data_IF_163138514429
#
_entry.id   IF_163138514429
#
_cell.length_a   1.000
_cell.length_b   1.000
_cell.length_c   1.000
_cell.angle_alpha   90.00
_cell.angle_beta   90.00
_cell.angle_gamma   90.00
#
_symmetry.space_group_name_H-M   'P 1'
#
loop_
_entity.id
_entity.type
_entity.pdbx_description
1 polymer ?
#
# COMPACT_ATOMS: atom_id res chain seq x y z
N UNK A 1 -8.06 -2.28 -7.62
CA UNK A 1 -8.68 -3.04 -8.58
C UNK A 1 -8.23 -2.58 -9.98
N UNK A 2 -7.81 -3.41 -10.60
CA UNK A 2 -8.21 -2.93 -12.13
C UNK A 2 -9.03 -3.28 -12.40
N UNK A 3 -10.17 -3.24 -11.80
CA UNK A 3 -11.88 -3.17 -12.44
C UNK A 3 -11.89 -1.73 -11.96
N UNK A 4 -11.92 -0.60 -11.21
CA UNK A 4 -12.58 0.44 -10.73
C UNK A 4 -12.25 1.28 -11.70
N UNK A 5 -13.00 2.30 -11.46
CA UNK A 5 -13.71 3.58 -12.60
C UNK A 5 -12.12 4.27 -12.61
N UNK A 6 -11.30 4.62 -11.65
CA UNK A 6 -10.36 5.25 -11.96
C UNK A 6 -8.96 4.50 -12.69
N UNK A 7 -8.98 3.19 -12.44
CA UNK A 7 -8.15 2.83 -13.01
C UNK A 7 -8.29 2.57 -14.89
N UNK A 8 -10.01 2.19 -14.98
CA UNK A 8 -10.02 1.81 -16.22
C UNK A 8 -10.20 3.19 -17.15
N UNK A 9 -10.10 4.50 -16.12
CA UNK A 9 -9.90 5.74 -16.95
C UNK A 9 -8.37 5.99 -17.11
N UNK A 10 -7.64 5.55 -16.28
CA UNK A 10 -5.80 5.79 -16.39
C UNK A 10 -5.86 4.81 -17.34
N UNK A 11 -6.28 3.42 -17.66
CA UNK A 11 -5.35 2.58 -19.21
C UNK A 11 -5.77 3.49 -20.34
N UNK A 12 -6.92 4.03 -20.23
CA UNK A 12 -7.92 4.39 -21.45
C UNK A 12 -7.05 5.35 -21.95
N UNK A 13 -6.71 6.25 -20.94
CA UNK A 13 -6.36 8.01 -21.47
C UNK A 13 -5.05 8.41 -20.94
N UNK A 14 -4.80 7.33 -19.69
CA UNK A 14 -2.92 7.62 -19.36
C UNK A 14 -2.36 9.14 -19.12
N UNK A 15 -1.76 9.52 -19.68
CA UNK A 15 -1.54 10.89 -19.64
C UNK A 15 -2.83 11.97 -19.38
N UNK A 16 -3.50 12.31 -20.18
CA UNK A 16 -4.88 12.85 -20.41
C UNK A 16 -5.70 12.37 -19.28
N UNK A 17 -5.44 10.99 -18.35
CA UNK A 17 -6.47 10.78 -17.46
C UNK A 17 -6.15 11.96 -15.88
N UNK A 18 -7.00 12.22 -15.33
CA UNK A 18 -7.18 13.05 -14.02
C UNK A 18 -6.51 11.68 -13.17
N UNK A 19 -6.75 10.93 -13.21
CA UNK A 19 -6.00 9.75 -12.59
C UNK A 19 -4.26 9.56 -13.00
N UNK A 20 -3.75 10.15 -13.62
CA UNK A 20 -2.41 9.73 -14.12
C UNK A 20 -1.53 9.95 -12.73
N UNK A 21 -0.76 9.27 -12.38
CA UNK A 21 0.06 9.28 -11.42
C UNK A 21 -0.20 8.57 -10.17
N UNK A 22 -1.51 8.33 -10.19
CA UNK A 22 -2.48 7.57 -9.07
C UNK A 22 -1.59 6.17 -9.03
N UNK A 23 -1.60 5.73 -10.14
CA UNK A 23 -1.16 4.44 -9.93
C UNK A 23 0.07 3.93 -10.48
N UNK A 24 0.76 3.39 -9.32
CA UNK A 24 2.27 3.43 -9.28
C UNK A 24 2.76 2.21 -10.34
N UNK A 25 3.68 2.69 -11.17
CA UNK A 25 4.26 1.77 -12.07
C UNK A 25 5.96 2.01 -12.04
N UNK A 26 6.80 1.22 -12.49
CA UNK A 26 8.21 0.90 -12.75
C UNK A 26 8.71 2.28 -12.30
N UNK A 27 8.48 2.61 -13.46
CA UNK A 27 9.11 3.91 -14.20
C UNK A 27 8.72 5.38 -13.15
N UNK A 28 7.88 5.42 -12.13
CA UNK A 28 7.21 6.35 -11.06
C UNK A 28 8.25 5.85 -9.93
N UNK A 29 8.81 4.81 -9.60
CA UNK A 29 9.63 4.29 -8.19
C UNK A 29 11.36 4.30 -8.53
N UNK A 30 11.74 3.69 -10.06
CA UNK A 30 12.60 3.87 -11.07
C UNK A 30 12.92 5.09 -12.13
N UNK A 31 12.50 6.02 -12.39
CA UNK A 31 12.40 6.64 -13.22
C UNK A 31 13.56 6.54 -14.02
N UNK A 32 14.71 6.62 -13.55
CA UNK A 32 16.40 6.31 -14.42
C UNK A 32 16.77 4.63 -14.81
N UNK A 33 15.10 3.66 -14.73
CA UNK A 33 15.33 2.52 -14.76
C UNK A 33 15.70 1.76 -13.60
N UNK A 34 15.62 0.48 -13.37
CA UNK A 34 15.79 -0.31 -12.27
C UNK A 34 17.10 -1.29 -12.50
N UNK A 35 17.91 -1.37 -11.42
CA UNK A 35 19.26 -2.50 -11.80
C UNK A 35 18.32 -4.03 -11.18
N UNK A 36 19.10 -4.73 -11.50
CA UNK A 36 18.72 -6.61 -10.88
C UNK A 36 18.73 -6.23 -9.12
N UNK A 37 19.88 -5.42 -8.29
CA UNK A 37 19.77 -4.86 -7.10
C UNK A 37 18.67 -4.45 -6.58
N UNK A 38 18.03 -3.32 -7.64
CA UNK A 38 16.72 -2.83 -7.12
C UNK A 38 15.97 -3.76 -7.15
N UNK A 39 15.14 -4.27 -7.87
CA UNK A 39 14.36 -5.67 -8.26
C UNK A 39 14.59 -6.35 -6.95
N UNK A 40 15.79 -7.14 -6.94
CA UNK A 40 15.67 -8.12 -5.90
C UNK A 40 15.61 -7.68 -4.33
N UNK A 41 16.07 -6.12 -4.19
CA UNK A 41 15.98 -5.63 -2.74
C UNK A 41 14.62 -5.42 -1.98
N UNK A 42 13.32 -5.43 -3.16
CA UNK A 42 11.87 -5.34 -2.98
C UNK A 42 11.77 -6.44 -2.04
N UNK A 43 11.26 -6.33 -1.22
CA UNK A 43 10.37 -6.84 -0.15
C UNK A 43 9.30 -7.63 -0.65
N UNK A 44 9.00 -9.12 -0.49
CA UNK A 44 7.92 -9.51 -1.42
C UNK A 44 7.07 -10.89 -0.71
N UNK A 45 5.80 -10.70 -0.73
CA UNK A 45 5.00 -11.45 -0.28
C UNK A 45 4.87 -12.91 -1.02
N UNK A 46 4.91 -13.08 -2.25
CA UNK A 46 4.77 -14.41 -3.36
C UNK A 46 5.96 -14.00 -4.35
N UNK A 47 6.40 -14.96 -4.76
CA UNK A 47 7.10 -15.55 -5.58
C UNK A 47 7.41 -14.78 -7.34
N UNK A 48 8.74 -14.38 -7.64
CA UNK A 48 8.19 -13.00 -8.70
C UNK A 48 8.35 -11.36 -8.50
N UNK A 49 8.66 -10.64 -9.36
CA UNK A 49 8.74 -9.43 -9.31
C UNK A 49 7.15 -8.87 -9.05
N UNK A 50 7.00 -7.55 -8.28
CA UNK A 50 5.45 -6.98 -8.14
C UNK A 50 5.07 -6.06 -8.97
N UNK A 51 5.57 -6.71 -10.39
CA UNK A 51 5.29 -6.05 -11.93
C UNK A 51 4.42 -7.01 -12.83
N UNK A 52 3.24 -6.18 -13.14
CA UNK A 52 2.21 -6.93 -14.23
C UNK A 52 2.19 -5.89 -15.21
N UNK A 53 2.79 -6.34 -16.68
CA UNK A 53 2.45 -5.72 -17.97
C UNK A 53 0.93 -5.33 -18.14
N UNK A 54 1.05 -4.09 -18.64
CA UNK A 54 -0.69 -3.70 -18.68
C UNK A 54 -0.96 -2.60 -19.54
N UNK A 55 -1.97 -2.86 -20.79
CA UNK A 55 -1.81 -1.34 -21.43
C UNK A 55 -2.56 -0.30 -21.07
N UNK A 56 -1.79 0.63 -21.37
CA UNK A 56 -1.97 2.33 -20.76
C UNK A 56 -1.85 3.26 -22.15
N UNK A 57 -3.28 3.58 -22.28
CA UNK A 57 -3.14 4.17 -23.83
C UNK A 57 -2.58 3.89 -24.91
N UNK A 58 -2.78 2.72 -25.01
CA UNK A 58 -1.77 2.14 -26.63
C UNK A 58 -0.75 1.58 -26.35
N UNK A 59 0.33 2.03 -25.09
CA UNK A 59 1.61 1.71 -24.54
C UNK A 59 1.44 0.40 -23.76
N UNK A 60 2.54 0.03 -23.49
CA UNK A 60 2.77 -1.01 -22.05
C UNK A 60 3.44 -0.69 -21.37
N UNK A 61 2.86 -0.68 -19.98
CA UNK A 61 3.64 -0.19 -18.79
C UNK A 61 3.31 -1.41 -17.81
N UNK A 62 4.74 -1.41 -16.97
CA UNK A 62 4.93 -2.38 -15.83
C UNK A 62 4.09 -1.59 -14.45
N UNK A 63 2.60 -2.13 -14.31
CA UNK A 63 2.07 -1.97 -13.46
C UNK A 63 2.55 -2.12 -11.70
N UNK A 64 2.73 -1.70 -10.60
CA UNK A 64 3.15 -2.31 -9.42
C UNK A 64 1.67 -3.16 -8.81
N UNK A 65 2.30 -4.48 -9.01
CA UNK A 65 1.41 -5.12 -8.27
C UNK A 65 1.93 -6.19 -6.99
N UNK A 66 1.64 -5.54 -6.11
CA UNK A 66 2.42 -6.33 -4.74
C UNK A 66 1.80 -7.60 -4.40
N UNK A 67 0.79 -7.97 -4.49
CA UNK A 67 -0.26 -9.01 -4.57
C UNK A 67 -0.63 -9.94 -5.35
N UNK A 68 -1.56 -9.35 -6.36
CA UNK A 68 -2.21 -10.25 -7.39
C UNK A 68 -2.17 -8.76 -8.83
N UNK A 69 -2.63 -9.63 -9.30
CA UNK A 69 -2.59 -8.80 -11.05
C UNK A 69 -3.74 -8.35 -11.49
N UNK A 70 -4.61 -8.09 -10.21
CA UNK A 70 -5.96 -7.38 -10.34
C UNK A 70 -5.81 -6.58 -9.17
N UNK A 71 -4.79 -6.77 -8.17
CA UNK A 71 -4.54 -5.35 -7.12
C UNK A 71 -3.34 -4.19 -7.85
N UNK A 72 -3.17 -3.01 -8.34
CA UNK A 72 -3.03 -2.43 -8.34
C UNK A 72 -2.47 -1.20 -7.74
N UNK A 73 -1.38 -1.05 -7.25
CA UNK A 73 -0.63 -0.58 -6.10
C UNK A 73 -1.03 1.04 -6.25
N UNK A 74 -1.20 1.90 -5.20
CA UNK A 74 -1.55 3.60 -5.29
C UNK A 74 -0.33 4.31 -4.91
N UNK A 75 0.11 4.75 -5.69
CA UNK A 75 1.08 6.28 -4.96
C UNK A 75 0.44 6.83 -4.39
N UNK A 76 0.44 6.62 -3.14
CA UNK A 76 0.02 6.78 -1.55
C UNK A 76 -0.07 8.83 -1.70
N UNK A 77 1.01 9.02 -1.75
CA UNK A 77 1.22 10.49 -1.73
C UNK A 77 0.50 11.62 -2.83
N UNK A 78 -0.19 10.63 -3.75
CA UNK A 78 -0.81 11.48 -5.32
C UNK A 78 -2.36 12.33 -4.68
N UNK A 79 -2.29 13.49 -4.50
CA UNK A 79 -3.41 13.77 -4.43
C UNK A 79 -4.69 13.11 -4.71
N UNK A 80 -4.87 12.67 -5.74
CA UNK A 80 -6.43 11.24 -6.13
C UNK A 80 -6.21 10.30 -4.95
N UNK A 81 -5.17 9.79 -4.50
CA UNK A 81 -5.09 8.76 -4.37
C UNK A 81 -5.33 9.12 -2.28
N UNK A 82 -5.09 10.17 -2.19
CA UNK A 82 -5.56 10.94 -0.86
C UNK A 82 -6.56 11.28 -0.53
N UNK A 83 -7.70 11.86 -1.60
CA UNK A 83 -9.07 12.06 -1.69
C UNK A 83 -9.58 11.19 -1.84
N UNK A 84 -9.45 9.70 -2.54
CA UNK A 84 -9.69 8.50 -2.42
C UNK A 84 -9.92 7.87 -0.80
N UNK A 85 -8.76 8.11 -0.28
CA UNK A 85 -8.56 7.59 1.03
C UNK A 85 -9.54 8.41 2.16
N UNK A 86 -9.26 9.37 1.97
CA UNK A 86 -10.37 10.52 2.75
C UNK A 86 -11.71 9.99 2.36
N UNK A 87 -12.34 9.94 1.28
CA UNK A 87 -13.83 9.60 0.53
C UNK A 87 -13.93 8.63 1.43
N UNK A 88 -13.19 7.73 1.53
CA UNK A 88 -12.99 6.21 1.96
C UNK A 88 -13.79 6.74 3.39
N UNK A 89 -12.89 7.11 3.91
CA UNK A 89 -12.85 7.59 5.95
C UNK A 89 -14.46 7.85 5.75
N UNK A 90 -14.45 9.54 5.19
CA UNK A 90 -15.70 9.71 5.40
C UNK A 90 -17.07 8.99 5.40
N UNK A 91 -16.91 8.37 4.25
CA UNK A 91 -18.35 6.84 4.11
C UNK A 91 -18.35 6.41 5.39
N UNK A 92 -17.09 5.77 5.83
CA UNK A 92 -16.91 4.69 6.75
C UNK A 92 -17.44 5.09 8.27
N UNK A 93 -17.21 6.16 8.36
CA UNK A 93 -17.35 7.04 9.23
C UNK A 93 -19.14 7.76 9.99
N UNK A 94 -19.83 7.77 8.42
CA UNK A 94 -21.23 8.22 8.11
C UNK A 94 -21.72 7.19 8.42
N UNK A 95 -21.13 5.59 8.63
CA UNK A 95 -22.41 5.12 8.62
C UNK A 95 -21.41 3.66 9.78
N UNK A 96 -21.27 4.68 10.55
CA UNK A 96 -21.23 4.77 11.87
C UNK A 96 -19.74 3.77 11.92
N UNK A 97 -19.15 3.78 11.57
CA UNK A 97 -17.62 2.11 11.86
C UNK A 97 -16.56 3.26 12.81
N UNK A 98 -16.40 2.58 13.74
CA UNK A 98 -15.48 3.05 14.65
C UNK A 98 -14.16 2.50 14.68
N UNK A 99 -14.29 1.14 14.21
CA UNK A 99 -12.55 1.00 14.27
C UNK A 99 -12.31 0.69 12.23
N UNK A 100 -11.23 0.61 11.85
CA UNK A 100 -10.79 0.29 10.59
C UNK A 100 -9.68 -0.65 10.75
N UNK A 101 -9.38 -1.84 9.70
CA UNK A 101 -7.98 -2.29 9.66
C UNK A 101 -7.18 -2.08 8.47
N UNK A 102 -6.03 -1.87 8.78
CA UNK A 102 -5.51 -1.00 7.54
C UNK A 102 -4.77 -2.22 6.88
N UNK A 103 -4.95 -3.29 5.91
CA UNK A 103 -4.62 -4.30 5.01
C UNK A 103 -3.54 -3.82 4.46
N UNK A 104 -2.50 -4.73 4.31
CA UNK A 104 -0.94 -4.25 4.27
C UNK A 104 -0.71 -3.46 4.05
N UNK A 105 -0.52 -2.21 5.13
CA UNK A 105 -0.25 -1.21 5.26
C UNK A 105 1.38 -0.38 5.09
N UNK A 106 2.04 -2.02 5.42
CA UNK A 106 3.53 -1.76 5.36
C UNK A 106 3.97 -1.66 3.72
N UNK A 107 3.31 -2.17 3.32
CA UNK A 107 3.63 -2.57 1.29
C UNK A 107 2.84 -0.74 1.03
N UNK A 108 2.78 0.22 1.90
CA UNK A 108 1.87 1.31 1.07
C UNK A 108 3.25 1.94 0.11
N UNK A 109 4.06 2.52 1.05
CA UNK A 109 5.29 3.69 0.07
C UNK A 109 6.34 2.77 -0.41
N UNK A 110 6.24 2.91 -1.32
CA UNK A 110 7.48 2.42 -2.66
C UNK A 110 8.78 3.85 -2.94
N UNK A 111 9.99 3.40 -2.86
CA UNK A 111 11.51 4.18 -2.93
C UNK A 111 12.77 2.86 -3.45
N UNK A 112 12.77 3.82 -4.52
CA UNK A 112 14.00 3.12 -5.19
C UNK A 112 15.28 3.24 -3.60
N UNK A 113 16.37 1.84 -4.40
CA UNK A 113 17.28 1.39 -3.79
C UNK A 113 16.49 0.97 -2.02
N UNK A 114 15.08 0.90 -1.33
CA UNK A 114 14.67 0.23 -0.17
C UNK A 114 14.01 -1.19 -0.51
N UNK A 115 14.08 -1.99 0.63
CA UNK A 115 12.77 -2.81 0.48
C UNK A 115 11.43 -2.29 0.13
N UNK A 116 10.92 -1.44 -0.04
CA UNK A 116 9.44 -0.74 -0.07
C UNK A 116 8.67 -1.97 0.99
N UNK A 117 8.89 -1.74 2.16
CA UNK A 117 8.39 -2.66 3.14
C UNK A 117 8.84 -2.06 4.64
N UNK A 118 8.05 -1.40 5.33
CA UNK A 118 8.34 -0.82 6.36
C UNK A 118 9.62 0.07 6.56
N UNK A 119 9.41 0.71 5.52
CA UNK A 119 10.66 1.49 5.21
C UNK A 119 10.71 3.36 6.39
N UNK A 120 11.07 4.10 6.65
CA UNK A 120 10.99 5.28 7.82
C UNK A 120 9.68 5.84 6.87
N UNK A 121 9.20 6.26 5.57
CA UNK A 121 8.29 6.53 5.13
C UNK A 121 6.97 6.02 4.79
N UNK A 122 7.09 4.65 5.49
CA UNK A 122 5.66 3.80 5.59
C UNK A 122 5.33 4.49 7.17
N UNK A 123 6.25 4.56 7.88
CA UNK A 123 5.76 4.94 9.19
C UNK A 123 5.22 6.11 9.31
N UNK A 124 5.58 7.50 8.83
CA UNK A 124 4.94 8.74 8.55
C UNK A 124 3.62 8.77 7.79
N UNK A 125 3.75 8.10 6.73
CA UNK A 125 2.44 7.46 5.67
C UNK A 125 1.38 7.20 7.42
N UNK A 126 1.37 5.76 7.69
CA UNK A 126 0.62 5.04 9.17
C UNK A 126 0.43 6.18 9.98
N UNK A 127 1.19 7.22 10.29
CA UNK A 127 0.84 8.35 11.42
C UNK A 127 -0.26 9.36 11.08
N UNK A 128 0.17 9.83 9.42
CA UNK A 128 -0.66 10.78 8.89
C UNK A 128 -1.92 10.00 8.49
N UNK A 129 -2.27 8.95 8.05
CA UNK A 129 -3.32 8.04 8.08
C UNK A 129 -4.26 8.13 9.48
N UNK A 130 -3.40 7.10 10.32
CA UNK A 130 -4.05 6.92 11.49
C UNK A 130 -5.11 8.64 12.21
N UNK A 131 -3.91 9.90 11.93
CA UNK A 131 -4.82 10.69 12.17
C UNK A 131 -5.97 10.93 11.71
N UNK A 132 -6.10 10.73 10.23
CA UNK A 132 -7.21 11.39 9.57
C UNK A 132 -8.18 10.19 9.99
N UNK A 133 -7.89 8.86 10.45
CA UNK A 133 -9.32 8.18 11.06
C UNK A 133 -9.55 8.72 12.14
N UNK A 134 -8.46 8.79 13.35
CA UNK A 134 -9.14 9.55 14.89
C UNK A 134 -9.72 10.74 14.67
N UNK A 135 -9.59 11.23 13.41
CA UNK A 135 -10.07 13.10 13.15
C UNK A 135 -11.88 12.79 13.20
N UNK A 136 -12.47 11.36 12.45
CA UNK A 136 -13.09 10.99 12.06
C UNK A 136 -14.03 10.26 12.89
N UNK A 137 -13.02 9.94 14.56
CA UNK A 137 -13.72 9.12 15.52
C UNK A 137 -13.37 7.44 15.10
N UNK A 138 -12.61 7.26 14.58
CA UNK A 138 -12.24 5.74 14.15
C UNK A 138 -10.79 5.01 14.76
N UNK A 139 -10.90 4.33 15.28
CA UNK A 139 -9.72 3.68 15.79
C UNK A 139 -8.97 2.77 14.66
N UNK A 140 -7.43 2.71 14.72
CA UNK A 140 -6.70 2.11 13.53
C UNK A 140 -6.23 0.81 14.28
N UNK A 141 -6.25 -0.46 13.49
CA UNK A 141 -5.58 -1.92 13.68
C UNK A 141 -4.84 -2.19 12.51
N UNK A 142 -3.50 -1.79 12.24
CA UNK A 142 -2.47 -2.72 11.34
C UNK A 142 -2.11 -4.05 11.43
N UNK A 143 -2.01 -4.49 9.95
CA UNK A 143 -1.71 -5.81 9.86
C UNK A 143 -0.09 -5.81 9.32
N UNK A 144 0.88 -6.38 10.00
CA UNK A 144 2.18 -6.50 9.15
C UNK A 144 2.37 -7.79 9.54
N UNK A 145 2.60 -8.22 8.38
CA UNK A 145 3.63 -9.73 8.85
C UNK A 145 5.21 -9.20 8.58
N UNK A 146 5.84 -9.64 9.90
CA UNK A 146 7.23 -9.08 9.43
C UNK A 146 7.60 -9.48 10.67
N UNK A 147 9.17 -9.07 10.94
CA UNK A 147 10.00 -9.76 11.73
C UNK A 147 9.59 -8.73 13.35
N UNK A 148 9.41 -9.69 14.20
CA UNK A 148 8.80 -9.26 15.49
C UNK A 148 9.13 -8.03 16.43
N UNK A 149 10.25 -7.65 15.78
CA UNK A 149 10.34 -5.97 16.32
C UNK A 149 9.90 -4.92 15.44
N UNK A 150 8.99 -5.23 14.61
CA UNK A 150 8.37 -4.23 13.35
C UNK A 150 7.53 -4.34 13.91
N UNK A 151 6.69 -5.36 14.81
CA UNK A 151 5.04 -5.38 14.98
C UNK A 151 5.60 -4.28 16.75
N UNK A 152 6.45 -4.02 17.37
CA UNK A 152 6.87 -3.82 18.75
C UNK A 152 7.06 -2.14 18.25
N UNK A 153 7.74 -1.79 16.82
CA UNK A 153 7.61 -0.56 16.82
C UNK A 153 6.06 0.26 16.42
N UNK A 154 5.85 -0.59 15.21
CA UNK A 154 4.13 0.22 15.20
C UNK A 154 3.06 0.04 16.26
N UNK A 155 3.46 -0.51 17.36
CA UNK A 155 2.52 -0.59 18.23
C UNK A 155 2.61 0.51 19.10
N UNK A 156 3.61 1.08 18.92
CA UNK A 156 3.63 2.61 20.02
C UNK A 156 2.92 3.81 18.90
N UNK A 157 2.55 3.17 17.92
CA UNK A 157 1.97 4.29 16.87
C UNK A 157 0.73 4.07 16.66
N UNK A 158 0.03 3.21 16.62
CA UNK A 158 -1.35 2.85 16.30
C UNK A 158 -1.99 2.46 17.46
N UNK A 159 -3.51 2.25 17.71
CA UNK A 159 -4.18 2.01 18.61
C UNK A 159 -3.92 0.55 18.78
N UNK A 160 -3.96 -0.21 17.76
CA UNK A 160 -4.11 -1.59 17.76
C UNK A 160 -3.04 -2.26 16.86
N UNK A 161 -2.42 -3.12 17.26
CA UNK A 161 -1.70 -4.30 16.20
C UNK A 161 -2.46 -5.98 16.67
N UNK A 162 -1.86 -6.76 15.56
CA UNK A 162 -2.44 -7.87 15.41
C UNK A 162 -0.94 -8.85 16.23
N UNK A 163 -1.31 -9.57 17.46
CA UNK A 163 -0.17 -10.39 17.98
C UNK A 163 -0.02 -11.48 16.93
N UNK A 164 0.60 -11.48 15.81
CA UNK A 164 0.86 -12.66 14.75
C UNK A 164 1.99 -14.01 15.49
N UNK A 165 3.02 -13.41 16.37
CA UNK A 165 3.57 -14.32 17.11
C UNK A 165 3.17 -15.37 18.20
N UNK A 166 1.85 -15.42 18.89
CA UNK A 166 0.98 -16.40 19.72
C UNK A 166 0.72 -17.72 18.81
N UNK A 167 0.35 -17.53 17.88
CA UNK A 167 -0.44 -18.82 16.71
C UNK A 167 0.56 -19.47 17.05
N UNK A 168 1.81 -19.56 16.03
CA UNK A 168 2.80 -20.31 15.45
C UNK A 168 3.35 -20.93 17.34
N UNK A 169 3.53 -19.84 18.21
CA UNK A 169 4.25 -19.99 19.61
C UNK A 169 3.47 -20.94 20.27
N UNK A 170 2.26 -21.13 20.45
CA UNK A 170 1.03 -21.74 20.94
C UNK A 170 0.64 -23.30 20.39
N UNK A 171 0.78 -23.57 19.02
CA UNK A 171 1.54 -24.59 17.91
C UNK A 171 2.77 -25.51 19.03
N UNK A 172 3.48 -25.07 18.63
CA UNK A 172 5.25 -25.39 18.78
C UNK A 172 5.21 -25.59 20.50
N UNK A 173 4.50 -25.51 21.47
CA UNK A 173 4.04 -25.65 22.95
C UNK A 173 3.30 -26.51 23.02
N UNK A 174 2.83 -26.99 22.18
CA UNK A 174 1.76 -27.91 22.06
C UNK A 174 2.30 -29.78 21.89
#
# INVERSE_FOLDING_TARGET
STRSAQFRDWQRHGPDSRYDGMFLTLADVFPDGATEADLTAIYRPRPGLCFTPMGVAGTTRLAWTTFTAEQVDLAVEHPEAQAYFAAILDRLAAAGVRQVRLDAIGYAVKRAGTSSFMIPATYDFIDRLSAQCHARGIEVLVEIHGHHAMQHAIAARVDRVYDFATPPLVLFAL
#
